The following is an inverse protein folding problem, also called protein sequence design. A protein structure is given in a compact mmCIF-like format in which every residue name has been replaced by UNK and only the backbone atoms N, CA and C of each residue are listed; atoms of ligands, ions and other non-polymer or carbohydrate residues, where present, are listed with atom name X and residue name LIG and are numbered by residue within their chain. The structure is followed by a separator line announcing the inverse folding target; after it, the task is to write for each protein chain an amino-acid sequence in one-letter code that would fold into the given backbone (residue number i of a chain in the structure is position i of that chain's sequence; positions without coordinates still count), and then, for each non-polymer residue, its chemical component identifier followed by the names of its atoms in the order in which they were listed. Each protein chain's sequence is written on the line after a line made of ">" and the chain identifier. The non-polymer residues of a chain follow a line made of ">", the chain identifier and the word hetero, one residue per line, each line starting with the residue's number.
data_IF_058706263860
#
_entry.id   IF_058706263860
#
_cell.length_a   1.000
_cell.length_b   1.000
_cell.length_c   1.000
_cell.angle_alpha   90.00
_cell.angle_beta   90.00
_cell.angle_gamma   90.00
#
_symmetry.space_group_name_H-M   'P 1'
#
loop_
_entity.id
_entity.type
_entity.pdbx_description
1 polymer ?
#
# COMPACT_ATOMS: atom_id res chain seq x y z
N UNK A 1 -81.86 -40.42 -5.40
CA UNK A 1 -80.82 -40.27 -6.37
C UNK A 1 -79.98 -39.17 -6.30
N UNK A 2 -78.71 -40.18 -5.03
CA UNK A 2 -76.90 -39.47 -5.38
C UNK A 2 -76.14 -39.32 -6.26
N UNK A 3 -75.86 -38.16 -6.92
CA UNK A 3 -75.03 -38.52 -8.30
C UNK A 3 -73.47 -38.48 -7.28
N UNK A 4 -72.85 -39.50 -7.37
CA UNK A 4 -71.43 -39.80 -6.89
C UNK A 4 -70.77 -38.86 -7.44
N UNK A 5 -70.41 -37.95 -7.05
CA UNK A 5 -69.40 -36.69 -7.59
C UNK A 5 -68.03 -37.75 -7.85
N UNK A 6 -67.66 -37.44 -9.19
CA UNK A 6 -66.55 -38.23 -9.78
C UNK A 6 -65.58 -37.79 -10.05
N UNK A 7 -65.61 -36.30 -9.54
CA UNK A 7 -64.15 -35.33 -9.40
C UNK A 7 -63.37 -35.59 -8.72
N UNK A 8 -63.50 -36.24 -7.31
CA UNK A 8 -62.89 -36.91 -6.42
C UNK A 8 -61.30 -37.53 -6.65
N UNK A 9 -61.28 -38.08 -7.33
CA UNK A 9 -59.68 -38.78 -6.94
C UNK A 9 -58.83 -37.44 -8.17
N UNK A 10 -59.32 -36.93 -9.33
CA UNK A 10 -58.71 -36.23 -10.30
C UNK A 10 -58.19 -35.21 -9.10
N UNK A 11 -58.87 -34.15 -8.40
CA UNK A 11 -58.56 -33.83 -7.53
C UNK A 11 -57.42 -34.01 -6.32
N UNK A 12 -57.20 -35.44 -5.78
CA UNK A 12 -56.51 -35.82 -5.32
C UNK A 12 -55.12 -35.98 -5.85
N UNK A 13 -55.05 -36.32 -6.74
CA UNK A 13 -53.85 -36.35 -8.11
C UNK A 13 -53.34 -35.33 -8.03
N UNK A 14 -53.68 -33.86 -8.28
CA UNK A 14 -53.12 -32.91 -8.66
C UNK A 14 -52.82 -32.29 -7.50
N UNK A 15 -53.38 -32.52 -6.05
CA UNK A 15 -52.86 -32.17 -5.25
C UNK A 15 -51.42 -32.77 -4.82
N UNK A 16 -51.54 -34.30 -4.78
CA UNK A 16 -50.20 -35.14 -5.00
C UNK A 16 -49.01 -34.41 -5.93
N UNK A 17 -49.46 -34.35 -7.34
CA UNK A 17 -48.49 -33.50 -8.09
C UNK A 17 -47.84 -32.33 -7.31
N UNK A 18 -48.42 -31.39 -6.75
CA UNK A 18 -48.51 -30.26 -6.30
C UNK A 18 -47.44 -30.15 -5.41
N UNK A 19 -47.61 -31.62 -4.45
CA UNK A 19 -46.99 -31.60 -3.04
C UNK A 19 -45.30 -32.43 -3.70
N UNK A 20 -45.55 -33.08 -4.54
CA UNK A 20 -44.31 -33.43 -5.23
C UNK A 20 -43.36 -32.32 -5.27
N UNK A 21 -43.53 -31.30 -6.67
CA UNK A 21 -43.11 -30.68 -6.62
C UNK A 21 -42.46 -29.76 -6.01
N UNK A 22 -43.29 -29.08 -4.84
CA UNK A 22 -43.35 -28.49 -3.65
C UNK A 22 -41.76 -29.22 -2.78
N UNK A 23 -41.82 -30.38 -2.41
CA UNK A 23 -41.19 -31.09 -1.69
C UNK A 23 -39.30 -31.13 -2.56
N UNK A 24 -39.44 -31.66 -3.99
CA UNK A 24 -38.56 -31.38 -5.02
C UNK A 24 -37.79 -30.28 -4.88
N UNK A 25 -38.56 -28.90 -4.89
CA UNK A 25 -38.32 -27.73 -4.64
C UNK A 25 -37.41 -27.55 -3.82
N UNK A 26 -37.78 -27.83 -2.15
CA UNK A 26 -37.19 -27.63 -0.89
C UNK A 26 -36.03 -28.30 -0.91
N UNK A 27 -35.97 -29.75 -1.61
CA UNK A 27 -34.38 -30.22 -2.02
C UNK A 27 -33.45 -29.79 -2.73
N UNK A 28 -33.86 -29.51 -3.33
CA UNK A 28 -33.17 -28.44 -4.39
C UNK A 28 -32.61 -27.07 -3.68
N UNK A 29 -33.58 -26.57 -2.61
CA UNK A 29 -32.77 -25.52 -2.28
C UNK A 29 -31.97 -25.67 -0.81
N UNK A 30 -32.44 -26.45 -0.13
CA UNK A 30 -31.99 -27.18 0.83
C UNK A 30 -30.15 -27.58 0.12
N UNK A 31 -29.84 -28.19 -0.87
CA UNK A 31 -28.76 -28.52 -1.12
C UNK A 31 -28.19 -27.19 -1.45
N UNK A 32 -28.30 -26.62 -2.19
CA UNK A 32 -27.87 -24.93 -1.83
C UNK A 32 -27.56 -24.41 -0.78
N UNK A 33 -28.36 -24.29 -0.21
CA UNK A 33 -27.82 -23.73 1.46
C UNK A 33 -26.64 -24.87 2.45
N UNK A 34 -26.68 -25.99 2.48
CA UNK A 34 -25.92 -26.81 2.77
C UNK A 34 -24.67 -26.50 1.93
N UNK A 35 -24.11 -26.15 1.19
CA UNK A 35 -23.21 -26.15 -0.30
C UNK A 35 -22.68 -24.54 -0.06
N UNK A 36 -23.50 -23.65 0.60
CA UNK A 36 -23.63 -22.12 0.26
C UNK A 36 -23.22 -22.03 1.83
N UNK A 37 -23.04 -22.62 2.90
CA UNK A 37 -23.01 -22.77 4.14
C UNK A 37 -21.64 -23.49 4.48
N UNK A 38 -21.01 -24.71 3.38
CA UNK A 38 -19.77 -25.22 3.25
C UNK A 38 -18.83 -23.81 2.76
N UNK A 39 -19.01 -23.30 1.57
CA UNK A 39 -18.22 -22.54 0.92
C UNK A 39 -18.22 -21.14 2.61
N UNK A 40 -19.04 -20.59 2.92
CA UNK A 40 -19.03 -19.75 4.30
C UNK A 40 -17.91 -20.38 5.36
N UNK A 41 -18.51 -21.57 5.33
CA UNK A 41 -17.12 -21.53 6.51
C UNK A 41 -15.79 -22.13 6.09
N UNK A 42 -15.07 -22.57 4.89
CA UNK A 42 -13.82 -22.29 3.68
C UNK A 42 -13.65 -20.86 3.99
N UNK A 43 -14.18 -19.47 3.29
CA UNK A 43 -14.27 -18.32 3.46
C UNK A 43 -13.93 -17.93 4.52
N UNK A 44 -14.55 -18.28 6.22
CA UNK A 44 -13.92 -17.48 7.22
C UNK A 44 -12.74 -18.31 7.68
N UNK A 45 -12.24 -19.19 7.44
CA UNK A 45 -11.39 -20.05 8.01
C UNK A 45 -10.03 -19.45 7.39
N UNK A 46 -10.05 -19.09 5.73
CA UNK A 46 -9.28 -18.44 5.09
C UNK A 46 -8.97 -17.29 5.44
N UNK A 47 -10.15 -16.20 6.10
CA UNK A 47 -9.98 -14.76 6.18
C UNK A 47 -9.11 -15.12 8.04
N UNK A 48 -9.31 -15.85 8.36
CA UNK A 48 -8.31 -15.81 9.98
C UNK A 48 -7.20 -16.00 9.52
N UNK A 49 -6.52 -17.17 8.57
CA UNK A 49 -5.13 -17.33 8.22
C UNK A 49 -4.71 -16.18 7.51
N UNK A 50 -5.50 -14.82 6.39
CA UNK A 50 -5.15 -13.90 6.18
C UNK A 50 -4.73 -13.37 7.20
N UNK A 51 -5.73 -12.62 8.42
CA UNK A 51 -5.24 -11.93 9.43
C UNK A 51 -4.14 -12.26 10.10
N UNK A 52 -3.77 -13.98 10.16
CA UNK A 52 -2.42 -13.82 11.15
C UNK A 52 -1.33 -13.89 10.38
N UNK A 53 -1.12 -14.12 9.01
CA UNK A 53 -0.36 -13.65 7.66
C UNK A 53 0.02 -12.12 8.05
N UNK A 54 -0.92 -11.02 7.86
CA UNK A 54 -0.78 -10.06 8.05
C UNK A 54 -0.45 -9.34 9.40
N UNK A 55 -0.69 -10.13 10.65
CA UNK A 55 -0.24 -9.91 11.74
C UNK A 55 1.15 -10.05 11.92
N UNK A 56 1.43 -11.23 11.32
CA UNK A 56 3.25 -11.32 11.02
C UNK A 56 3.95 -10.84 10.34
N UNK A 57 2.88 -9.89 9.25
CA UNK A 57 4.54 -9.37 8.67
C UNK A 57 4.29 -8.21 8.67
N UNK A 58 3.18 -7.56 9.47
CA UNK A 58 3.08 -6.27 10.63
C UNK A 58 4.52 -6.10 11.50
N UNK A 59 4.36 -6.86 12.51
CA UNK A 59 5.44 -7.43 13.66
C UNK A 59 7.18 -7.33 12.50
N UNK A 60 7.01 -8.23 11.49
CA UNK A 60 8.48 -7.89 11.16
C UNK A 60 9.07 -6.70 10.34
N UNK A 61 7.76 -5.92 9.88
CA UNK A 61 8.19 -4.71 9.57
C UNK A 61 8.65 -3.45 10.57
N UNK A 62 7.97 -3.84 11.82
CA UNK A 62 7.94 -2.91 13.09
C UNK A 62 9.86 -3.27 13.54
N UNK A 63 10.07 -4.38 13.52
CA UNK A 63 11.44 -4.74 13.79
C UNK A 63 12.11 -4.13 12.66
N UNK A 64 12.38 -3.92 11.21
CA UNK A 64 13.30 -3.90 10.17
C UNK A 64 13.17 -2.01 10.44
N UNK A 65 12.25 -0.98 11.34
CA UNK A 65 12.02 0.11 11.46
C UNK A 65 12.81 0.81 12.39
N UNK A 66 12.53 0.31 12.87
CA UNK A 66 13.11 0.53 14.68
C UNK A 66 15.09 -0.07 14.79
N UNK A 67 15.34 -1.17 14.08
CA UNK A 67 16.91 -1.28 14.08
C UNK A 67 17.96 -0.64 13.16
N UNK A 68 17.02 -0.11 12.35
CA UNK A 68 17.59 0.82 11.33
C UNK A 68 18.14 2.52 11.53
N UNK A 69 18.87 2.67 12.29
CA UNK A 69 19.21 3.86 12.39
C UNK A 69 20.39 4.18 11.81
N UNK A 70 20.44 5.10 10.70
CA UNK A 70 21.17 4.99 9.84
C UNK A 70 22.52 5.31 10.21
N UNK A 71 23.72 4.51 10.63
CA UNK A 71 24.86 4.82 11.07
C UNK A 71 25.50 6.48 10.37
N UNK A 72 25.97 7.08 11.51
CA UNK A 72 25.89 8.53 10.62
C UNK A 72 27.65 8.42 10.36
N UNK A 73 27.97 9.01 9.23
CA UNK A 73 28.99 9.22 9.10
C UNK A 73 30.39 10.17 9.63
N UNK A 74 31.63 9.83 10.37
CA UNK A 74 32.13 10.79 10.85
C UNK A 74 32.60 11.59 10.02
N UNK A 75 32.76 13.10 10.82
CA UNK A 75 32.61 14.26 10.04
C UNK A 75 34.27 14.54 8.87
N UNK A 76 35.07 13.32 8.91
CA UNK A 76 36.05 13.45 8.23
C UNK A 76 35.91 12.54 7.31
N UNK A 77 34.93 11.09 7.02
CA UNK A 77 34.73 10.84 5.93
C UNK A 77 33.74 11.06 5.13
N UNK A 78 33.24 12.46 5.29
CA UNK A 78 32.14 13.36 4.43
C UNK A 78 32.82 14.27 3.54
N UNK A 79 32.69 13.84 2.00
CA UNK A 79 33.47 14.88 1.27
C UNK A 79 32.84 16.43 1.23
N UNK A 80 33.49 17.27 1.50
CA UNK A 80 32.68 18.37 1.21
C UNK A 80 32.73 18.98 -0.27
N UNK A 81 32.12 18.82 -1.18
CA UNK A 81 32.41 19.28 -2.47
C UNK A 81 31.51 20.38 -2.62
N UNK A 82 31.00 20.80 -1.89
CA UNK A 82 29.85 22.06 -2.10
C UNK A 82 30.00 23.32 -1.63
N UNK A 83 30.52 23.94 -1.90
CA UNK A 83 31.64 25.15 -1.54
C UNK A 83 30.19 26.10 -1.59
N UNK A 84 30.41 26.80 -0.52
CA UNK A 84 29.56 28.33 -0.35
C UNK A 84 29.85 28.97 -1.48
N UNK A 85 28.97 30.06 -2.15
CA UNK A 85 29.13 30.96 -3.24
C UNK A 85 29.97 32.61 -2.56
N UNK A 86 29.65 32.83 -1.15
CA UNK A 86 29.65 33.61 -0.33
C UNK A 86 31.29 34.16 -0.68
N UNK A 87 31.63 35.40 -0.87
CA UNK A 87 33.34 35.29 -1.04
C UNK A 87 33.91 35.29 0.02
N UNK A 88 33.05 36.05 1.08
CA UNK A 88 34.06 35.88 2.70
C UNK A 88 33.87 34.78 3.54
N UNK A 89 33.00 33.96 2.95
CA UNK A 89 32.54 32.50 3.67
C UNK A 89 33.64 31.21 3.64
N UNK A 90 33.69 31.14 3.06
CA UNK A 90 35.00 29.66 2.18
C UNK A 90 34.66 28.72 3.23
N UNK A 91 32.95 28.08 3.35
CA UNK A 91 32.43 26.80 4.20
C UNK A 91 32.59 26.17 3.22
N UNK A 92 32.43 24.88 2.86
CA UNK A 92 32.09 23.79 1.71
C UNK A 92 31.10 22.35 2.94
N UNK A 93 30.37 21.71 1.83
CA UNK A 93 29.39 21.20 2.76
C UNK A 93 29.49 19.66 1.99
N UNK A 94 28.98 18.76 2.22
CA UNK A 94 28.98 17.26 1.85
C UNK A 94 27.54 17.13 0.94
N UNK A 95 26.96 17.85 1.04
CA UNK A 95 26.06 17.60 0.44
C UNK A 95 25.46 19.32 -0.56
N UNK A 96 24.26 19.44 -1.45
CA UNK A 96 23.75 20.53 -1.88
C UNK A 96 22.61 20.99 -0.48
N UNK A 97 21.90 20.36 -0.17
CA UNK A 97 20.83 20.40 1.03
C UNK A 97 21.14 21.01 1.98
N UNK A 98 22.42 20.30 2.77
CA UNK A 98 22.96 21.45 3.49
C UNK A 98 24.00 22.19 3.13
N UNK A 99 24.15 22.87 2.15
CA UNK A 99 24.58 23.74 1.35
C UNK A 99 23.73 24.80 0.97
N UNK A 100 22.24 24.30 0.37
CA UNK A 100 21.05 25.45 0.27
C UNK A 100 20.56 25.81 1.99
N UNK A 101 20.51 25.14 2.93
CA UNK A 101 20.33 25.54 4.45
C UNK A 101 21.45 26.63 4.99
N UNK A 102 22.42 26.57 4.46
CA UNK A 102 23.43 27.25 5.06
C UNK A 102 23.49 28.72 4.56
N UNK A 103 22.90 28.77 3.26
CA UNK A 103 23.13 29.72 2.42
C UNK A 103 21.90 30.21 3.32
N UNK A 104 20.66 29.83 3.33
CA UNK A 104 19.33 30.30 3.41
C UNK A 104 19.67 31.04 4.98
N UNK A 105 20.37 30.27 6.05
CA UNK A 105 20.36 30.85 7.47
C UNK A 105 21.15 31.57 7.62
N UNK A 106 23.07 31.86 6.85
CA UNK A 106 24.03 32.77 6.70
C UNK A 106 24.07 34.02 5.69
N UNK A 107 23.79 33.80 4.59
CA UNK A 107 23.54 34.59 2.97
C UNK A 107 22.35 34.52 2.55
N UNK A 108 21.14 35.39 3.72
CA UNK A 108 19.54 35.41 3.44
C UNK A 108 19.78 36.19 2.04
N UNK A 109 20.93 37.26 2.02
CA UNK A 109 20.57 38.47 0.81
C UNK A 109 20.70 37.62 -0.59
N UNK A 110 21.85 36.04 -0.73
CA UNK A 110 21.66 35.53 -1.62
C UNK A 110 20.95 34.57 -2.02
N UNK A 111 20.50 34.12 -1.06
CA UNK A 111 19.45 32.57 -1.06
C UNK A 111 18.08 33.62 -2.07
N UNK A 112 17.62 34.83 -1.36
CA UNK A 112 16.86 35.77 -1.97
C UNK A 112 16.92 36.04 -3.74
N UNK A 113 18.33 36.42 -3.94
CA UNK A 113 18.75 36.44 -5.19
C UNK A 113 18.81 35.16 -6.07
N UNK A 114 18.83 34.19 -5.24
CA UNK A 114 19.01 32.91 -5.98
C UNK A 114 17.48 31.78 -6.31
N UNK A 115 16.71 32.78 -5.45
CA UNK A 115 15.37 31.96 -5.80
C UNK A 115 14.39 32.85 -6.61
N UNK A 116 15.11 34.21 -7.32
CA UNK A 116 14.28 34.61 -8.50
C UNK A 116 14.85 34.80 -9.72
N UNK A 117 16.07 33.91 -9.44
CA UNK A 117 16.10 32.69 -10.65
C UNK A 117 17.49 33.23 -11.49
N UNK A 118 18.19 34.29 -10.89
CA UNK A 118 18.89 35.19 -11.70
C UNK A 118 20.57 34.63 -11.95
N UNK A 119 20.61 33.59 -11.10
CA UNK A 119 22.32 33.13 -10.93
C UNK A 119 21.96 31.81 -11.90
N UNK A 120 22.59 31.88 -13.27
CA UNK A 120 22.95 30.34 -13.94
C UNK A 120 24.10 29.21 -13.05
N UNK A 121 23.43 28.27 -12.73
CA UNK A 121 24.30 27.08 -12.21
C UNK A 121 25.55 26.77 -13.70
N UNK A 122 26.21 27.55 -13.00
CA UNK A 122 27.80 27.27 -14.05
C UNK A 122 28.67 25.93 -12.98
N UNK A 123 27.62 24.72 -13.56
CA UNK A 123 29.32 23.49 -12.91
C UNK A 123 30.17 23.31 -13.59
N UNK A 124 30.81 23.99 -13.96
CA UNK A 124 32.01 23.76 -15.04
C UNK A 124 33.11 23.01 -14.26
N UNK A 125 33.09 22.19 -14.41
CA UNK A 125 34.24 20.97 -14.27
C UNK A 125 35.28 21.61 -14.62
N UNK A 126 36.48 21.58 -13.80
CA UNK A 126 37.41 21.65 -13.81
C UNK A 126 38.13 20.41 -13.54
N UNK A 127 38.20 19.66 -14.33
CA UNK A 127 39.49 18.57 -15.25
C UNK A 127 40.25 19.26 -16.19
N UNK A 128 41.43 19.91 -15.52
CA UNK A 128 42.70 20.19 -15.99
C UNK A 128 43.61 19.48 -15.28
N UNK A 129 44.55 18.35 -15.67
CA UNK A 129 45.62 18.34 -16.45
C UNK A 129 47.08 18.66 -15.15
N UNK A 130 48.01 17.89 -15.17
CA UNK A 130 49.15 17.40 -15.01
C UNK A 130 49.75 16.62 -15.02
N UNK A 131 49.79 15.83 -15.69
CA UNK A 131 50.58 14.87 -16.43
C UNK A 131 52.08 15.59 -16.97
N UNK A 132 52.76 16.23 -15.74
CA UNK A 132 54.31 15.65 -16.22
C UNK A 132 55.06 15.38 -15.14
#
# INVERSE_FOLDING_TARGET
>A
MEMRDSSAPEKAELIQQESQKFYKKYCDEYYKNVHLIQRLLTAVTDNKRIEDELKGISETLEDSNSKRKRRRRPANEISRHHKCPAIHCGKAYGSEGSLSQHVRLKHRSLYEEYSKGTLEKDQKMTKKEDLS
#
